data_IF_573334902524
#
_entry.id   IF_573334902524
#
_cell.length_a   1.000
_cell.length_b   1.000
_cell.length_c   1.000
_cell.angle_alpha   90.00
_cell.angle_beta   90.00
_cell.angle_gamma   90.00
#
_symmetry.space_group_name_H-M   'P 1'
#
loop_
_entity.id
_entity.type
_entity.pdbx_description
1 polymer ?
#
# COMPACT_ATOMS: atom_id res chain seq x y z
N UNK A 1 -27.89 2.58 -12.87
CA UNK A 1 -27.47 2.66 -12.06
C UNK A 1 -26.18 1.27 -12.01
N UNK A 2 -26.48 -0.01 -11.85
CA UNK A 2 -25.48 -1.28 -12.07
C UNK A 2 -24.69 -0.95 -12.82
N UNK A 3 -24.73 -0.90 -14.31
CA UNK A 3 -23.37 -0.27 -15.68
C UNK A 3 -22.04 0.39 -14.12
N UNK A 4 -22.76 1.02 -13.70
CA UNK A 4 -21.79 2.57 -13.18
C UNK A 4 -21.60 1.77 -11.83
N UNK A 5 -21.84 1.19 -10.67
CA UNK A 5 -21.77 0.70 -9.37
C UNK A 5 -20.59 -0.34 -10.19
N UNK A 6 -20.51 -1.77 -11.27
CA UNK A 6 -19.95 -2.41 -11.66
C UNK A 6 -18.47 -1.65 -12.53
N UNK A 7 -18.56 -0.62 -12.77
CA UNK A 7 -17.42 0.52 -13.39
C UNK A 7 -16.80 0.88 -12.23
N UNK A 8 -17.50 1.25 -11.10
CA UNK A 8 -16.61 1.67 -9.75
C UNK A 8 -15.80 0.62 -9.00
N UNK A 9 -16.48 -0.67 -8.86
CA UNK A 9 -16.03 -2.10 -8.52
C UNK A 9 -14.90 -2.36 -8.90
N UNK A 10 -14.51 -2.61 -10.39
CA UNK A 10 -13.47 -2.60 -11.18
C UNK A 10 -12.59 -1.72 -11.07
N UNK A 11 -12.70 -0.33 -11.11
CA UNK A 11 -11.68 0.67 -10.85
C UNK A 11 -11.10 0.62 -9.39
N UNK A 12 -11.67 0.11 -8.53
CA UNK A 12 -11.41 -0.18 -7.05
C UNK A 12 -10.48 -1.11 -7.00
N UNK A 13 -10.78 -2.01 -7.89
CA UNK A 13 -9.33 -3.26 -7.66
C UNK A 13 -8.82 -3.27 -8.89
N UNK A 14 -8.82 -2.37 -10.12
CA UNK A 14 -7.19 -2.28 -10.52
C UNK A 14 -6.77 -1.43 -10.11
N UNK A 15 -7.51 0.18 -8.88
CA UNK A 15 -6.43 0.96 -8.50
C UNK A 15 -5.83 0.43 -7.14
N UNK A 16 -6.92 -0.86 -6.53
CA UNK A 16 -6.11 -1.41 -5.36
C UNK A 16 -4.68 -2.54 -5.96
N UNK A 17 -4.70 -3.28 -6.47
CA UNK A 17 -3.79 -3.81 -7.55
C UNK A 17 -2.41 -3.03 -7.71
N UNK A 18 -2.57 -2.18 -8.29
CA UNK A 18 -1.74 -1.26 -9.02
C UNK A 18 -1.05 -0.35 -7.96
N UNK A 19 -1.95 -0.03 -6.51
CA UNK A 19 -1.43 0.85 -5.48
C UNK A 19 -0.37 -0.32 -4.66
N UNK A 20 -0.77 -1.36 -4.60
CA UNK A 20 0.21 -2.98 -4.13
C UNK A 20 1.41 -2.74 -4.53
N UNK A 21 1.02 -3.22 -5.50
CA UNK A 21 2.45 -2.98 -6.62
C UNK A 21 3.43 -1.42 -6.50
N UNK A 22 2.80 -0.36 -6.73
CA UNK A 22 3.90 0.42 -6.28
C UNK A 22 4.17 0.78 -5.34
N UNK A 23 3.49 0.39 -3.85
CA UNK A 23 3.93 0.17 -2.42
C UNK A 23 5.11 -0.45 -2.18
N UNK A 24 5.09 -1.56 -3.24
CA UNK A 24 5.92 -2.56 -2.63
C UNK A 24 7.12 -1.94 -3.50
N UNK A 25 7.21 -1.31 -4.52
CA UNK A 25 8.31 -0.34 -5.29
C UNK A 25 8.73 0.53 -4.31
N UNK A 26 7.61 1.27 -3.19
CA UNK A 26 8.03 2.75 -2.77
C UNK A 26 8.84 1.70 -1.37
N UNK A 27 8.42 0.77 -0.91
CA UNK A 27 9.04 -0.10 0.03
C UNK A 27 11.11 0.23 -0.29
N UNK A 28 10.87 -0.82 -1.57
CA UNK A 28 12.79 -0.99 -1.70
C UNK A 28 13.43 0.54 -2.18
N UNK A 29 12.27 1.65 -2.49
CA UNK A 29 12.63 2.96 -3.21
C UNK A 29 13.37 3.50 -1.66
N UNK A 30 12.24 3.55 -0.83
CA UNK A 30 12.70 3.97 1.02
C UNK A 30 14.11 3.50 1.15
N UNK A 31 14.26 1.64 1.86
CA UNK A 31 14.95 0.91 1.68
C UNK A 31 16.38 1.36 1.39
N UNK A 32 16.55 1.51 -0.62
CA UNK A 32 17.94 1.83 -1.42
C UNK A 32 18.09 3.34 -0.66
N UNK A 33 17.17 4.31 -0.51
CA UNK A 33 17.70 5.55 -0.54
C UNK A 33 18.42 5.69 0.99
N UNK A 34 17.34 4.96 2.00
CA UNK A 34 18.32 4.90 3.37
C UNK A 34 19.79 4.14 3.57
N UNK A 35 19.68 3.30 2.76
CA UNK A 35 21.15 2.56 2.45
C UNK A 35 22.16 3.51 1.96
N UNK A 36 21.92 4.65 1.31
CA UNK A 36 22.73 5.37 0.38
C UNK A 36 23.26 6.63 1.69
N UNK A 37 22.81 6.25 2.80
CA UNK A 37 23.54 7.71 3.76
C UNK A 37 24.52 7.00 4.12
N UNK A 38 25.19 7.78 4.61
CA UNK A 38 26.36 7.83 5.44
C UNK A 38 25.91 7.19 7.31
N UNK A 39 27.01 5.98 7.19
CA UNK A 39 26.98 5.13 8.50
C UNK A 39 25.49 4.53 8.70
N UNK A 40 25.12 4.13 7.87
CA UNK A 40 23.60 4.00 7.29
C UNK A 40 24.07 1.79 8.07
N UNK A 41 22.82 2.14 9.31
CA UNK A 41 22.75 0.27 9.61
C UNK A 41 23.26 -0.75 9.30
N UNK A 42 24.08 -1.24 9.11
CA UNK A 42 23.94 -2.90 8.14
C UNK A 42 22.62 -2.97 8.23
N UNK A 43 21.98 -3.00 8.67
CA UNK A 43 19.90 -3.94 8.10
C UNK A 43 19.87 -3.11 6.93
N UNK A 44 20.00 -2.20 6.69
CA UNK A 44 20.05 -1.14 5.57
C UNK A 44 20.18 -1.58 4.00
N UNK A 45 21.87 -2.55 4.50
CA UNK A 45 22.74 -2.55 3.46
C UNK A 45 21.88 -3.80 2.44
N UNK A 46 22.09 -3.21 1.25
CA UNK A 46 21.48 -4.11 0.08
C UNK A 46 22.63 -5.31 -0.23
N UNK A 47 22.18 -6.18 0.03
CA UNK A 47 23.12 -7.35 -0.24
C UNK A 47 23.42 -7.44 -1.71
N UNK A 48 24.11 -8.01 -2.33
CA UNK A 48 24.42 -8.14 -4.29
C UNK A 48 23.60 -9.19 -4.18
N UNK A 49 23.15 -9.06 -5.15
CA UNK A 49 22.20 -9.92 -6.02
C UNK A 49 23.18 -10.73 -6.69
N UNK A 50 23.65 -11.91 -6.20
CA UNK A 50 24.55 -13.08 -6.96
C UNK A 50 22.97 -13.96 -8.30
N UNK A 51 24.23 -14.38 -9.19
CA UNK A 51 22.85 -14.94 -10.22
C UNK A 51 21.84 -16.08 -9.77
N UNK A 52 21.91 -16.44 -8.69
CA UNK A 52 21.12 -17.65 -8.41
C UNK A 52 19.62 -16.63 -7.66
N UNK A 53 20.42 -15.07 -6.80
CA UNK A 53 19.05 -14.74 -6.52
C UNK A 53 18.43 -13.89 -7.78
N UNK A 54 19.22 -13.44 -8.63
CA UNK A 54 18.72 -13.03 -9.73
C UNK A 54 17.11 -13.56 -10.01
N UNK A 55 17.16 -15.40 -9.96
CA UNK A 55 16.46 -16.20 -10.59
C UNK A 55 14.94 -16.27 -9.28
N UNK A 56 15.73 -16.00 -8.01
CA UNK A 56 14.62 -16.60 -7.22
C UNK A 56 13.96 -14.97 -6.52
N UNK A 57 14.40 -14.16 -7.34
CA UNK A 57 14.29 -12.65 -7.24
C UNK A 57 12.37 -12.50 -7.72
N UNK A 58 12.18 -12.66 -8.71
CA UNK A 58 10.99 -12.44 -9.07
C UNK A 58 9.85 -13.65 -8.98
N UNK A 59 10.11 -14.81 -8.18
CA UNK A 59 9.13 -15.52 -7.54
C UNK A 59 8.95 -14.97 -6.17
N UNK A 60 10.16 -14.63 -5.28
CA UNK A 60 9.88 -13.80 -4.10
C UNK A 60 8.85 -12.87 -4.51
N UNK A 61 9.06 -11.65 -5.31
CA UNK A 61 8.46 -10.75 -5.55
C UNK A 61 7.20 -11.19 -5.83
N UNK A 62 6.77 -11.60 -6.06
CA UNK A 62 5.16 -12.11 -6.17
C UNK A 62 4.69 -12.86 -5.53
N UNK A 63 5.30 -14.03 -4.44
CA UNK A 63 4.94 -14.36 -2.93
C UNK A 63 4.95 -13.10 -2.40
N UNK A 64 5.63 -11.93 -2.18
CA UNK A 64 5.43 -10.64 -1.49
C UNK A 64 4.19 -10.21 -1.84
N UNK A 65 4.26 -9.81 -3.12
CA UNK A 65 2.69 -9.24 -3.64
C UNK A 65 1.27 -9.92 -3.49
N UNK A 66 1.65 -11.50 -3.65
CA UNK A 66 0.23 -11.97 -3.23
C UNK A 66 -0.20 -11.77 -1.85
N UNK A 67 1.05 -12.18 -0.75
CA UNK A 67 1.32 -12.45 0.16
C UNK A 67 0.23 -11.01 0.84
N UNK A 68 0.70 -9.79 0.55
CA UNK A 68 0.61 -8.38 0.72
C UNK A 68 -1.17 -7.86 0.54
N UNK A 69 -1.27 -8.58 -0.77
CA UNK A 69 -2.89 -8.15 -1.01
C UNK A 69 -3.73 -9.12 -0.21
N UNK A 70 -3.69 -10.35 0.42
CA UNK A 70 -3.60 -11.02 1.36
C UNK A 70 -3.86 -10.78 2.52
N UNK A 71 -3.03 -9.95 2.92
CA UNK A 71 -3.27 -8.95 4.67
C UNK A 71 -3.46 -7.71 4.27
N UNK A 72 -3.85 -6.93 3.54
CA UNK A 72 -4.19 -5.68 3.18
C UNK A 72 -5.22 -5.45 2.47
N UNK A 73 -5.94 -6.61 1.81
CA UNK A 73 -7.05 -6.72 1.11
C UNK A 73 -8.57 -6.24 2.19
N UNK A 74 -9.08 -7.13 3.48
CA UNK A 74 -10.22 -6.46 3.95
C UNK A 74 -9.81 -4.99 4.80
N UNK A 75 -8.77 -4.47 5.03
CA UNK A 75 -8.97 -3.28 5.84
C UNK A 75 -8.84 -2.41 3.96
N UNK A 76 -8.23 -2.62 3.28
CA UNK A 76 -8.43 -1.71 1.52
C UNK A 76 -9.46 -1.72 1.21
N UNK A 77 -10.44 -2.97 1.13
CA UNK A 77 -11.96 -2.83 0.83
C UNK A 77 -12.71 -2.21 1.69
N UNK A 78 -12.57 -2.45 3.49
CA UNK A 78 -13.48 -1.08 4.21
C UNK A 78 -12.94 0.17 3.88
N UNK A 79 -12.01 0.39 3.95
CA UNK A 79 -11.60 2.65 3.12
C UNK A 79 -12.30 2.32 2.28
N UNK A 80 -12.33 1.61 1.35
CA UNK A 80 -12.63 2.17 -0.01
C UNK A 80 -14.24 1.97 -0.35
N UNK A 81 -14.48 1.49 0.61
CA UNK A 81 -16.07 1.11 1.04
C UNK A 81 -16.78 2.85 1.51
N UNK A 82 -16.08 2.83 2.45
CA UNK A 82 -16.12 4.28 3.56
C UNK A 82 -16.22 5.24 2.42
N UNK A 83 -14.79 5.39 1.99
CA UNK A 83 -14.60 6.45 0.71
C UNK A 83 -15.98 6.53 -0.42
N UNK A 84 -16.30 5.51 -0.77
CA UNK A 84 -17.32 5.45 -2.07
C UNK A 84 -18.58 5.78 -1.52
N UNK A 85 -18.93 5.15 0.09
CA UNK A 85 -20.13 5.65 0.49
C UNK A 85 -20.27 7.27 0.64
N UNK A 86 -19.40 7.61 1.33
CA UNK A 86 -19.20 9.24 1.63
C UNK A 86 -19.21 9.84 0.63
N UNK A 87 -18.27 9.35 -0.61
CA UNK A 87 -17.49 9.83 -1.82
C UNK A 87 -16.74 11.12 -1.27
N UNK A 88 -16.15 10.65 -0.24
CA UNK A 88 -14.66 11.29 0.18
C UNK A 88 -13.36 11.05 -1.07
N UNK A 89 -13.24 12.71 -1.54
CA UNK A 89 -12.34 12.81 -2.65
C UNK A 89 -10.88 13.12 -2.62
N UNK A 90 -10.48 13.43 -1.26
CA UNK A 90 -9.56 13.65 -0.82
C UNK A 90 -8.22 12.97 -1.00
N UNK A 91 -7.24 13.62 -1.56
CA UNK A 91 -6.23 12.56 -1.64
C UNK A 91 -5.26 12.19 -0.24
N UNK A 92 -5.47 13.69 0.48
CA UNK A 92 -4.09 13.00 1.65
C UNK A 92 -5.42 11.83 2.57
N UNK A 93 -6.59 11.58 2.22
CA UNK A 93 -7.24 10.80 3.30
C UNK A 93 -6.97 9.69 2.95
N UNK A 94 -6.74 9.11 1.78
CA UNK A 94 -6.44 8.00 0.92
C UNK A 94 -4.96 7.99 1.12
N UNK A 95 -4.42 8.46 0.91
CA UNK A 95 -2.49 8.43 1.80
C UNK A 95 -2.57 8.13 2.91
N UNK A 96 -3.34 8.47 4.06
CA UNK A 96 -3.68 7.90 5.21
C UNK A 96 -4.09 6.36 5.50
N UNK A 97 -5.64 6.58 4.49
CA UNK A 97 -5.96 5.19 4.03
C UNK A 97 -4.98 3.51 4.13
N UNK A 98 -4.01 4.17 3.13
CA UNK A 98 -3.14 3.83 2.15
C UNK A 98 -2.31 3.20 3.64
N UNK A 99 -1.95 4.28 4.07
CA UNK A 99 -0.54 4.04 5.41
C UNK A 99 -1.33 2.94 6.46
N UNK A 100 -2.49 3.39 6.73
CA UNK A 100 -2.98 2.97 7.86
C UNK A 100 -3.46 0.94 7.35
N UNK A 101 -3.55 1.16 5.95
CA UNK A 101 -3.55 -0.55 5.81
C UNK A 101 -2.61 -1.07 5.81
N UNK A 102 -1.48 -0.42 5.12
CA UNK A 102 -0.16 -0.68 5.21
C UNK A 102 0.36 -1.18 6.60
N UNK A 103 0.23 -0.66 7.57
CA UNK A 103 0.73 -0.90 8.46
C UNK A 103 0.09 -1.99 9.78
N UNK A 104 -1.40 -2.07 9.09
CA UNK A 104 -2.48 -2.79 9.53
C UNK A 104 -1.92 -4.11 9.01
N UNK A 105 -1.86 -4.26 8.06
CA UNK A 105 -1.16 -5.44 7.26
C UNK A 105 0.03 -6.39 7.60
N UNK A 106 0.86 -5.41 7.80
CA UNK A 106 2.22 -5.47 9.00
C UNK A 106 2.23 -5.96 10.03
N UNK A 107 1.10 -5.16 11.58
CA UNK A 107 1.24 -5.55 12.20
C UNK A 107 0.48 -7.55 12.16
N UNK A 108 -0.10 -7.53 10.65
CA UNK A 108 -0.85 -9.27 11.32
C UNK A 108 0.23 -10.27 10.64
N UNK A 109 1.63 -9.59 10.37
CA UNK A 109 2.66 -10.68 10.33
C UNK A 109 3.91 -10.73 11.23
N UNK A 110 3.89 -9.24 12.02
CA UNK A 110 4.76 -9.64 13.38
C UNK A 110 4.09 -8.71 14.36
N UNK A 111 3.40 -9.05 15.38
CA UNK A 111 2.21 -8.53 15.68
C UNK A 111 3.89 -8.13 17.34
N UNK A 112 3.41 -7.40 18.04
CA UNK A 112 4.18 -6.70 18.91
C UNK A 112 3.59 -6.10 20.07
N UNK A 113 3.53 -6.24 21.51
CA UNK A 113 3.29 -5.66 22.47
C UNK A 113 4.65 -4.15 22.12
N UNK A 114 3.91 -3.63 22.85
CA UNK A 114 4.87 -1.85 22.81
C UNK A 114 5.61 -2.26 23.84
N UNK A 115 5.77 -3.02 25.05
CA UNK A 115 7.20 -2.78 25.77
C UNK A 115 7.92 -4.18 24.67
N UNK A 116 7.82 -4.26 23.50
CA UNK A 116 8.47 -5.36 22.91
C UNK A 116 9.47 -4.44 21.14
N UNK A 117 9.02 -3.24 21.65
CA UNK A 117 9.41 -2.40 20.57
C UNK A 117 11.00 -1.26 20.69
N UNK A 118 11.66 -2.42 19.51
CA UNK A 118 12.90 -1.74 19.29
C UNK A 118 13.21 -0.83 18.27
N UNK A 119 14.00 0.02 18.54
CA UNK A 119 14.30 1.63 17.61
C UNK A 119 13.88 1.05 16.06
N UNK A 120 14.58 -0.45 15.46
CA UNK A 120 14.80 -1.02 13.87
C UNK A 120 13.35 -0.66 13.97
N UNK A 121 12.50 -1.10 14.68
CA UNK A 121 11.02 -1.49 14.28
C UNK A 121 10.17 -0.69 14.13
N UNK A 122 10.32 0.49 15.11
CA UNK A 122 9.83 1.77 15.08
C UNK A 122 9.87 2.38 13.41
N UNK A 123 11.59 1.94 12.72
CA UNK A 123 11.76 2.26 11.17
C UNK A 123 11.14 1.90 10.43
N UNK A 124 11.20 0.40 10.77
CA UNK A 124 10.14 -0.26 9.52
C UNK A 124 8.98 -0.35 9.74
N UNK A 125 8.08 0.17 10.79
CA UNK A 125 6.65 0.89 10.58
C UNK A 125 6.94 1.96 9.65
N UNK A 126 7.93 3.13 9.90
CA UNK A 126 8.05 4.47 9.37
C UNK A 126 7.68 4.23 8.27
N UNK A 127 8.95 2.92 7.62
CA UNK A 127 8.94 2.76 6.29
C UNK A 127 7.55 2.31 5.40
N UNK A 128 7.21 1.19 6.23
CA UNK A 128 5.78 0.56 5.59
C UNK A 128 4.84 1.72 5.57
N UNK A 129 4.46 2.53 6.79
CA UNK A 129 3.63 3.52 6.82
C UNK A 129 3.79 4.70 5.34
N UNK A 130 5.08 5.11 5.27
CA UNK A 130 5.28 6.08 4.23
C UNK A 130 5.99 5.52 2.93
N UNK A 131 5.62 3.67 2.25
CA UNK A 131 4.86 3.48 1.05
C UNK A 131 3.71 3.37 1.17
N UNK A 132 2.55 2.82 2.31
CA UNK A 132 1.46 2.90 2.04
C UNK A 132 1.00 4.48 1.80
N UNK A 133 1.51 5.28 2.10
CA UNK A 133 1.43 7.34 1.94
C UNK A 133 1.24 7.03 -0.16
N UNK A 134 2.39 6.24 -0.08
CA UNK A 134 2.82 6.54 -1.63
C UNK A 134 1.58 5.38 -2.61
N UNK A 135 1.23 4.23 -1.75
CA UNK A 135 0.29 3.43 -2.64
C UNK A 135 -1.00 3.95 -2.13
N UNK A 136 -1.69 4.49 -1.45
CA UNK A 136 -2.89 5.40 -1.21
C UNK A 136 -3.04 6.43 -1.95
N UNK A 137 -1.56 7.12 -2.45
CA UNK A 137 -1.73 8.37 -3.61
C UNK A 137 -1.97 7.75 -5.19
N UNK A 138 -1.74 6.83 -5.06
CA UNK A 138 -1.46 6.15 -6.45
C UNK A 138 -3.13 5.27 -6.65
N UNK A 139 -3.69 4.85 -5.84
CA UNK A 139 -4.89 4.95 -5.33
C UNK A 139 -6.06 5.93 -5.74
N UNK A 140 -5.82 6.77 -5.00
CA UNK A 140 -6.35 8.17 -5.10
C UNK A 140 -6.33 8.51 -6.82
N UNK A 141 -5.17 8.46 -7.88
CA UNK A 141 -5.22 8.52 -9.03
C UNK A 141 -6.09 7.66 -9.95
N UNK A 142 -6.06 6.79 -9.78
CA UNK A 142 -6.67 5.56 -10.11
C UNK A 142 -8.23 5.69 -9.56
N UNK A 143 -8.74 5.54 -8.22
CA UNK A 143 -10.12 4.97 -8.63
C UNK A 143 -10.94 6.27 -7.42
N UNK A 144 -9.71 6.77 -6.63
CA UNK A 144 -10.46 7.68 -5.51
C UNK A 144 -10.75 9.04 -6.13
N UNK A 145 -10.04 9.83 -7.26
CA UNK A 145 -10.98 10.81 -7.53
C UNK A 145 -12.35 11.13 -7.90
N UNK A 146 -12.71 10.16 -8.33
CA UNK A 146 -14.12 9.97 -8.92
C UNK A 146 -15.01 9.40 -7.65
N UNK A 147 -14.46 9.17 -6.30
CA UNK A 147 -15.26 7.90 -5.10
C UNK A 147 -16.88 8.72 -5.05
N UNK A 148 -17.52 7.81 -5.26
CA UNK A 148 -18.91 7.97 -5.32
C UNK A 148 -19.73 6.81 -6.12
N UNK A 149 -20.88 6.21 -5.59
CA UNK A 149 -21.84 5.21 -5.95
C UNK A 149 -23.35 6.26 -6.53
N UNK A 150 -22.91 7.54 -6.60
CA UNK A 150 -24.33 8.62 -6.58
C UNK A 150 -23.63 9.47 -7.88
N UNK A 151 -24.60 9.26 -8.94
CA UNK A 151 -24.52 10.43 -9.93
C UNK A 151 -24.82 11.67 -9.53
N UNK A 152 -24.66 12.68 -9.90
CA UNK A 152 -24.73 14.44 -9.69
C UNK A 152 -25.99 14.35 -10.55
N UNK A 153 -27.20 14.85 -9.85
CA UNK A 153 -28.11 14.72 -10.65
C UNK A 153 -28.90 15.98 -11.60
N UNK A 154 -27.29 16.29 -11.98
CA UNK A 154 -27.95 17.34 -13.14
C UNK A 154 -27.16 16.48 -14.29
N UNK A 155 -27.37 15.15 -14.68
CA UNK A 155 -27.05 14.72 -15.69
C UNK A 155 -28.56 13.48 -16.12
N UNK A 156 -29.22 13.88 -16.29
CA UNK A 156 -30.60 13.30 -16.50
C UNK A 156 -31.07 14.18 -17.69
#
# INVERSE_FOLDING_TARGET
MAKHALKRVLMMLAGYFVAVLVGLIAVVAIYAALSSLPNAPDYFAFMGVTPIMALVVPPLGMFVYFLTIMLTGLQTLIFTLIAEFFSLRNFWLHMVFGAAAAVGGFALVWPSAPADMSPERWADIGIIAAAGLVAGLIYWLIAGREAGFRRPLYQL
#
